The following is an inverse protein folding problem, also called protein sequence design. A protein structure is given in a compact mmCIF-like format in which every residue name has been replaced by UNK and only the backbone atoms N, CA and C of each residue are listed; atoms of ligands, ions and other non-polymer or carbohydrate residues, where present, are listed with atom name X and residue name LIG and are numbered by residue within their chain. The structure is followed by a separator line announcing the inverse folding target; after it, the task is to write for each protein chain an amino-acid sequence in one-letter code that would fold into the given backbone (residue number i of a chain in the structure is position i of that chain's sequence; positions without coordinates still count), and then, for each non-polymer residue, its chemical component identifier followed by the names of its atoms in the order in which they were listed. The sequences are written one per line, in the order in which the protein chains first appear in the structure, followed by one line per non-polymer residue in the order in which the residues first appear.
data_IF_275209858949
#
_entry.id   IF_275209858949
#
_cell.length_a   1.000
_cell.length_b   1.000
_cell.length_c   1.000
_cell.angle_alpha   90.00
_cell.angle_beta   90.00
_cell.angle_gamma   90.00
#
_symmetry.space_group_name_H-M   'P 1'
#
loop_
_entity.id
_entity.type
_entity.pdbx_description
1 polymer ?
#
# COMPACT_ATOMS: atom_id res chain seq x y z
N UNK A 1 -20.51 0.37 -26.56
CA UNK A 1 -19.19 1.20 -27.05
C UNK A 1 -18.68 1.20 -25.83
N UNK A 2 -17.75 1.45 -25.75
CA UNK A 2 -16.18 1.09 -24.80
C UNK A 2 -16.42 2.70 -24.31
N UNK A 3 -16.59 2.85 -22.99
CA UNK A 3 -16.14 4.59 -22.84
C UNK A 3 -14.57 4.65 -22.67
N UNK A 4 -14.07 4.08 -22.66
CA UNK A 4 -12.14 4.24 -23.27
C UNK A 4 -11.52 3.82 -24.29
N UNK A 5 -11.72 4.89 -25.52
CA UNK A 5 -10.90 4.14 -26.59
C UNK A 5 -9.31 4.05 -26.00
N UNK A 6 -8.52 5.10 -25.28
CA UNK A 6 -7.78 4.97 -24.81
C UNK A 6 -6.47 4.31 -24.08
N UNK A 7 -7.58 3.03 -23.01
CA UNK A 7 -6.82 2.09 -22.97
C UNK A 7 -6.97 0.55 -23.68
N UNK A 8 -7.96 1.03 -24.92
CA UNK A 8 -7.94 -0.45 -25.69
C UNK A 8 -7.30 -1.36 -26.59
N UNK A 9 -5.81 -0.73 -26.07
CA UNK A 9 -4.52 -1.48 -26.66
C UNK A 9 -4.19 -2.36 -25.32
N UNK A 10 -4.57 -2.07 -24.13
CA UNK A 10 -4.62 -2.53 -22.74
C UNK A 10 -5.71 -4.14 -22.92
N UNK A 11 -6.70 -3.50 -23.37
CA UNK A 11 -7.78 -4.47 -22.99
C UNK A 11 -9.10 -3.79 -24.32
N UNK A 12 -9.62 -4.27 -24.59
CA UNK A 12 -10.76 -3.69 -25.83
C UNK A 12 -11.95 -4.94 -25.42
N UNK A 13 -11.96 -5.83 -24.89
CA UNK A 13 -12.77 -7.39 -24.39
C UNK A 13 -13.36 -7.44 -25.53
N UNK A 14 -12.35 -8.17 -26.70
CA UNK A 14 -12.34 -8.64 -27.97
C UNK A 14 -12.59 -10.25 -27.52
N UNK A 15 -11.23 -10.62 -26.55
CA UNK A 15 -11.07 -11.93 -26.44
C UNK A 15 -12.07 -12.45 -25.21
N UNK A 16 -12.59 -13.65 -25.29
CA UNK A 16 -13.92 -13.85 -24.15
C UNK A 16 -13.21 -14.69 -22.76
N UNK A 17 -13.87 -14.69 -21.89
CA UNK A 17 -13.33 -15.23 -20.76
C UNK A 17 -12.52 -14.68 -19.77
N UNK A 18 -12.42 -13.20 -20.28
CA UNK A 18 -11.88 -12.23 -19.16
C UNK A 18 -12.61 -12.40 -17.71
N UNK A 19 -12.07 -12.44 -16.92
CA UNK A 19 -13.12 -11.83 -15.22
C UNK A 19 -12.02 -10.44 -14.72
N UNK A 20 -12.92 -10.00 -13.97
CA UNK A 20 -11.81 -9.16 -12.74
C UNK A 20 -11.71 -10.13 -11.60
N UNK A 21 -10.62 -10.42 -10.95
CA UNK A 21 -10.02 -10.57 -10.24
C UNK A 21 -9.83 -9.22 -8.65
N UNK A 22 -10.50 -9.76 -8.12
CA UNK A 22 -10.70 -9.14 -6.76
C UNK A 22 -9.70 -9.72 -5.33
N UNK A 23 -8.91 -9.20 -5.25
CA UNK A 23 -8.18 -9.06 -3.84
C UNK A 23 -7.97 -8.52 -2.56
N UNK A 24 -8.38 -8.69 -2.01
CA UNK A 24 -8.76 -8.01 -0.57
C UNK A 24 -6.94 -8.21 0.43
N UNK A 25 -6.20 -7.23 0.46
CA UNK A 25 -4.98 -7.16 1.10
C UNK A 25 -5.66 -6.82 2.64
N UNK A 26 -4.94 -7.23 4.06
CA UNK A 26 -5.59 -6.51 5.14
C UNK A 26 -4.25 -5.57 5.69
N UNK A 27 -4.15 -4.77 5.47
CA UNK A 27 -2.63 -3.94 6.09
C UNK A 27 -2.73 -3.37 7.13
N UNK A 28 -1.82 -2.35 7.25
CA UNK A 28 -1.88 -1.53 8.63
C UNK A 28 -0.99 -0.02 8.40
N UNK A 29 -1.49 0.89 8.60
CA UNK A 29 -0.13 2.10 9.37
C UNK A 29 0.32 2.12 10.15
N UNK A 30 1.21 2.20 10.13
CA UNK A 30 2.45 2.02 11.51
C UNK A 30 2.89 2.68 12.14
N UNK A 31 2.29 3.64 13.37
CA UNK A 31 2.75 4.91 13.89
C UNK A 31 3.49 4.97 14.85
N UNK A 32 4.55 5.92 14.93
CA UNK A 32 5.28 6.43 16.29
C UNK A 32 4.81 7.26 16.71
N UNK A 33 4.59 7.28 18.25
CA UNK A 33 4.48 8.58 18.71
C UNK A 33 5.23 9.36 19.41
N UNK A 34 5.23 10.73 19.25
CA UNK A 34 6.00 11.29 20.34
C UNK A 34 5.41 12.12 21.33
N UNK A 35 6.65 12.30 22.41
CA UNK A 35 5.54 13.71 23.94
C UNK A 35 5.23 14.74 22.68
N UNK A 36 4.74 15.71 23.89
CA UNK A 36 4.17 16.92 23.68
C UNK A 36 5.51 18.04 22.81
N UNK A 37 6.72 17.38 23.52
CA UNK A 37 8.21 18.36 23.30
C UNK A 37 8.51 18.01 21.71
N UNK A 38 8.40 17.08 21.29
CA UNK A 38 8.42 15.95 19.91
C UNK A 38 9.49 14.37 20.37
N UNK A 39 10.14 14.21 19.47
CA UNK A 39 10.68 12.87 19.65
C UNK A 39 11.94 13.91 20.56
N UNK A 40 12.93 12.54 21.21
CA UNK A 40 13.79 12.84 21.93
C UNK A 40 14.75 12.25 20.98
N UNK A 41 16.53 12.42 21.54
CA UNK A 41 17.60 12.00 20.51
C UNK A 41 17.34 10.28 20.36
N UNK A 42 17.42 9.69 21.76
CA UNK A 42 16.77 8.15 21.66
C UNK A 42 16.30 7.43 20.62
N UNK A 43 14.49 8.47 20.57
CA UNK A 43 13.72 8.32 19.47
C UNK A 43 14.31 8.24 18.13
N UNK A 44 14.84 9.02 17.73
CA UNK A 44 15.61 9.49 16.72
C UNK A 44 16.70 8.80 16.41
N UNK A 45 17.47 8.28 17.12
CA UNK A 45 18.23 7.24 17.19
C UNK A 45 17.48 6.29 16.28
N UNK A 46 16.64 5.30 17.18
CA UNK A 46 16.20 4.24 16.66
C UNK A 46 15.08 4.39 15.81
N UNK A 47 14.33 5.96 15.27
CA UNK A 47 13.46 5.28 14.33
C UNK A 47 14.93 5.60 12.92
N UNK A 48 15.65 5.83 13.17
CA UNK A 48 16.79 5.89 11.65
C UNK A 48 17.11 4.57 11.43
N UNK A 49 17.05 3.85 12.65
CA UNK A 49 17.64 2.32 12.31
C UNK A 49 16.10 1.22 11.86
N UNK A 50 15.09 2.27 11.69
CA UNK A 50 13.75 1.08 11.16
C UNK A 50 13.28 1.91 9.89
N UNK A 51 13.26 3.17 9.78
CA UNK A 51 12.83 4.01 8.87
C UNK A 51 14.22 3.81 7.24
N UNK A 52 14.02 3.15 6.27
CA UNK A 52 15.07 3.48 5.61
C UNK A 52 15.02 4.85 4.88
N UNK A 53 14.07 5.48 5.21
CA UNK A 53 13.86 7.01 4.57
C UNK A 53 14.54 8.17 5.61
N UNK A 54 14.54 7.73 7.03
CA UNK A 54 15.46 8.66 7.99
C UNK A 54 16.85 8.17 7.81
N UNK A 55 17.11 7.26 7.81
CA UNK A 55 18.66 5.99 7.57
C UNK A 55 19.57 7.05 6.95
N UNK A 56 19.43 7.21 5.87
CA UNK A 56 20.27 8.74 5.15
C UNK A 56 20.19 9.87 5.34
N UNK A 57 19.63 10.46 6.65
CA UNK A 57 19.34 11.81 6.78
C UNK A 57 20.06 12.07 8.27
N UNK A 58 21.08 12.97 8.35
CA UNK A 58 21.40 13.49 9.75
C UNK A 58 20.55 13.16 10.71
N UNK A 59 21.02 12.96 12.53
CA UNK A 59 20.33 13.07 13.66
C UNK A 59 19.74 14.59 13.39
N UNK A 60 20.33 15.67 13.26
CA UNK A 60 19.84 16.86 12.95
C UNK A 60 18.94 17.37 12.09
N UNK A 61 18.83 17.40 11.41
CA UNK A 61 17.76 17.12 9.75
C UNK A 61 16.52 16.33 10.18
N UNK A 62 16.41 15.02 10.67
CA UNK A 62 15.52 14.52 11.74
C UNK A 62 14.35 14.76 12.64
N UNK A 63 15.80 15.90 13.19
CA UNK A 63 15.70 16.15 14.79
C UNK A 63 14.09 17.62 14.01
N UNK A 64 14.83 18.39 12.75
CA UNK A 64 14.15 19.27 12.62
C UNK A 64 12.96 19.14 11.70
N UNK A 65 13.25 17.85 11.00
CA UNK A 65 12.04 17.26 10.30
C UNK A 65 10.40 16.86 11.41
N UNK A 66 10.73 16.57 12.27
CA UNK A 66 10.18 15.89 13.24
C UNK A 66 9.47 16.68 14.88
N UNK A 67 10.25 17.94 14.48
CA UNK A 67 10.20 19.03 15.43
C UNK A 67 8.49 19.65 15.54
N UNK A 68 8.03 19.36 16.49
CA UNK A 68 6.56 19.70 16.84
C UNK A 68 5.65 18.53 15.83
N UNK A 69 6.17 17.55 15.32
CA UNK A 69 4.91 16.48 14.98
C UNK A 69 4.52 15.80 16.56
N UNK A 70 3.50 15.49 16.47
CA UNK A 70 2.98 14.69 17.80
C UNK A 70 3.08 12.94 17.19
N UNK A 71 2.87 12.26 16.00
CA UNK A 71 3.84 11.36 15.31
C UNK A 71 4.26 11.63 13.92
N UNK A 72 4.47 9.98 13.39
CA UNK A 72 5.59 10.22 12.51
C UNK A 72 5.04 8.35 11.42
N UNK A 73 4.31 8.47 10.55
CA UNK A 73 4.08 7.20 9.75
C UNK A 73 5.47 6.36 9.19
N UNK A 74 5.69 5.65 9.89
CA UNK A 74 6.30 4.86 9.01
C UNK A 74 6.13 3.80 8.02
N UNK A 75 4.91 4.05 7.14
CA UNK A 75 3.98 3.47 5.71
C UNK A 75 3.27 2.82 6.64
N UNK A 76 2.44 2.39 5.56
CA UNK A 76 1.43 1.53 5.14
C UNK A 76 1.98 -0.37 5.25
N UNK A 77 1.68 -1.20 5.81
CA UNK A 77 2.48 -2.14 5.44
C UNK A 77 1.22 -3.49 5.36
N UNK A 78 1.58 -4.44 5.10
CA UNK A 78 0.72 -6.36 4.92
C UNK A 78 0.58 -6.67 6.27
N UNK A 79 -0.56 -6.95 6.80
CA UNK A 79 -0.70 -6.49 8.44
C UNK A 79 0.78 -7.89 8.74
N UNK A 80 1.29 -8.85 8.63
CA UNK A 80 2.54 -9.47 9.04
C UNK A 80 3.43 -8.31 9.25
N UNK A 81 3.82 -7.39 8.19
CA UNK A 81 4.92 -7.18 8.12
C UNK A 81 4.83 -5.76 9.04
N UNK A 82 3.90 -5.29 9.19
CA UNK A 82 3.23 -4.17 9.76
C UNK A 82 3.23 -4.79 11.70
N UNK A 83 2.57 -5.87 12.16
CA UNK A 83 2.74 -6.50 13.35
C UNK A 83 4.36 -6.63 13.58
N UNK A 84 5.22 -7.16 12.64
CA UNK A 84 6.57 -7.31 13.00
C UNK A 84 7.62 -5.96 13.19
N UNK A 85 6.91 -4.73 12.00
CA UNK A 85 7.84 -3.55 12.68
C UNK A 85 7.36 -2.85 14.13
N UNK A 86 6.20 -3.08 13.94
CA UNK A 86 5.58 -3.07 15.39
C UNK A 86 6.46 -3.41 16.73
N UNK A 87 6.73 -4.97 16.69
CA UNK A 87 7.46 -5.22 17.73
C UNK A 87 8.47 -4.57 17.65
N UNK A 88 9.42 -4.60 16.85
CA UNK A 88 10.59 -4.46 16.40
C UNK A 88 10.97 -2.92 17.05
N UNK A 89 9.55 -1.86 16.78
CA UNK A 89 9.66 -0.48 17.50
C UNK A 89 9.92 -0.28 19.04
N UNK A 90 8.91 -1.55 19.40
CA UNK A 90 8.37 -1.50 20.81
C UNK A 90 9.59 -1.90 21.43
N UNK A 91 10.56 -2.75 21.21
CA UNK A 91 12.12 -3.23 21.47
C UNK A 91 13.10 -2.08 21.80
N UNK A 92 12.99 -1.29 20.69
CA UNK A 92 13.72 -0.37 20.90
C UNK A 92 13.36 0.92 21.50
N UNK A 93 12.42 0.86 22.32
CA UNK A 93 11.43 1.67 23.17
C UNK A 93 10.40 2.98 22.40
N UNK A 94 10.22 2.85 21.19
CA UNK A 94 9.24 3.53 20.18
C UNK A 94 8.35 2.98 21.05
N UNK A 95 7.15 4.09 21.14
CA UNK A 95 5.99 4.07 21.40
C UNK A 95 4.88 4.47 20.18
N UNK A 96 4.53 3.22 19.61
CA UNK A 96 3.90 2.93 18.24
C UNK A 96 2.63 2.35 18.51
N UNK A 97 1.87 2.34 17.48
CA UNK A 97 0.19 1.63 17.47
C UNK A 97 -0.02 1.73 15.94
N UNK A 98 -0.74 0.61 15.53
CA UNK A 98 -1.14 0.99 14.13
C UNK A 98 -2.57 1.15 13.93
N UNK A 99 -2.76 1.90 12.65
CA UNK A 99 -3.45 1.95 12.20
C UNK A 99 -4.21 0.51 11.05
N UNK A 100 -5.53 -0.41 11.69
CA UNK A 100 -5.70 -1.16 10.68
C UNK A 100 -6.24 -0.71 9.02
N UNK A 101 -5.79 -0.95 8.11
CA UNK A 101 -6.62 -0.77 6.64
C UNK A 101 -7.05 -1.98 5.90
N UNK A 102 -7.82 -1.87 4.97
CA UNK A 102 -8.04 -2.94 4.00
C UNK A 102 -7.91 -2.29 2.44
N UNK A 103 -7.19 -3.00 1.95
CA UNK A 103 -6.60 -2.77 0.54
C UNK A 103 -7.39 -3.51 -0.47
N UNK A 104 -8.20 -3.13 -1.35
CA UNK A 104 -8.63 -3.68 -2.47
C UNK A 104 -8.15 -3.63 -3.69
N UNK A 105 -7.42 -4.34 -4.42
CA UNK A 105 -6.78 -4.51 -5.41
C UNK A 105 -7.47 -5.63 -6.61
N UNK A 106 -7.37 -4.97 -7.96
CA UNK A 106 -7.94 -5.82 -8.92
C UNK A 106 -7.66 -5.78 -10.55
N UNK A 107 -7.61 -7.06 -10.59
CA UNK A 107 -6.38 -7.33 -11.92
C UNK A 107 -7.43 -7.99 -12.48
N UNK A 108 -6.88 -8.53 -13.95
CA UNK A 108 -7.85 -8.63 -15.26
C UNK A 108 -7.36 -10.40 -15.64
N UNK A 109 -8.05 -11.39 -15.40
CA UNK A 109 -7.21 -12.76 -15.44
C UNK A 109 -8.51 -13.27 -17.01
N UNK A 110 -7.45 -14.40 -17.81
CA UNK A 110 -8.53 -14.63 -18.81
C UNK A 110 -8.54 -16.17 -18.00
N UNK A 111 -9.63 -16.60 -17.96
CA UNK A 111 -9.53 -17.69 -17.29
C UNK A 111 -9.50 -18.86 -17.99
N UNK A 112 -9.91 -18.74 -19.50
CA UNK A 112 -9.32 -20.08 -20.50
C UNK A 112 -8.07 -20.09 -20.46
N UNK A 113 -7.25 -19.26 -20.79
CA UNK A 113 -5.70 -19.16 -20.68
C UNK A 113 -4.98 -19.12 -19.38
N UNK A 114 -5.82 -18.92 -18.53
CA UNK A 114 -4.53 -18.59 -16.62
C UNK A 114 -3.98 -17.42 -16.83
N UNK A 115 -4.26 -16.71 -17.48
CA UNK A 115 -3.32 -15.49 -17.81
C UNK A 115 -3.64 -14.51 -16.97
N UNK A 116 -2.96 -13.75 -16.34
CA UNK A 116 -3.24 -12.59 -16.00
C UNK A 116 -2.81 -11.15 -17.28
N UNK A 117 -3.76 -9.79 -17.01
CA UNK A 117 -3.00 -8.74 -17.76
C UNK A 117 -2.45 -7.93 -16.58
N UNK A 118 -0.60 -7.82 -17.07
CA UNK A 118 -0.03 -7.52 -15.88
C UNK A 118 -0.33 -5.91 -16.50
N UNK A 119 -0.06 -4.85 -15.71
CA UNK A 119 -0.25 -2.90 -15.67
C UNK A 119 0.57 -2.70 -14.87
N UNK A 120 1.46 -1.97 -15.15
CA UNK A 120 2.46 -1.70 -14.02
C UNK A 120 1.91 -0.52 -13.23
N UNK A 121 1.33 0.36 -14.37
CA UNK A 121 0.90 1.75 -13.68
C UNK A 121 0.02 1.54 -12.86
N UNK A 122 -0.58 1.97 -12.15
CA UNK A 122 -1.49 1.48 -10.76
C UNK A 122 -2.39 2.51 -11.42
N UNK A 123 -2.33 3.19 -11.28
CA UNK A 123 -3.39 4.33 -11.79
C UNK A 123 -4.35 4.12 -13.17
N UNK A 124 -3.75 3.43 -14.50
CA UNK A 124 -4.13 2.72 -15.70
C UNK A 124 -4.52 1.22 -15.30
N UNK A 125 -4.11 0.98 -14.55
CA UNK A 125 -4.40 -0.54 -13.93
C UNK A 125 -6.26 -0.43 -13.66
N UNK A 126 -6.34 0.43 -12.71
CA UNK A 126 -7.69 0.94 -11.78
C UNK A 126 -8.82 1.19 -13.04
N UNK A 127 -8.37 2.05 -14.05
CA UNK A 127 -9.33 2.55 -15.20
C UNK A 127 -9.37 1.46 -16.18
N UNK A 128 -8.50 1.06 -16.89
CA UNK A 128 -8.92 -0.31 -17.52
C UNK A 128 -9.68 -1.64 -16.62
N UNK A 129 -9.90 -1.66 -15.15
CA UNK A 129 -10.46 -2.71 -14.66
C UNK A 129 -11.94 -1.79 -14.49
N UNK A 130 -11.64 -0.58 -14.13
CA UNK A 130 -13.20 0.32 -14.55
C UNK A 130 -13.68 0.19 -15.64
N UNK A 131 -13.57 0.52 -16.50
CA UNK A 131 -13.66 0.27 -18.15
C UNK A 131 -14.26 -1.30 -17.90
N UNK A 132 -13.81 -2.30 -17.93
CA UNK A 132 -14.28 -3.52 -18.05
C UNK A 132 -15.18 -3.98 -17.45
N UNK A 133 -15.21 -3.82 -16.06
CA UNK A 133 -16.51 -3.95 -15.27
C UNK A 133 -17.40 -2.90 -15.89
N UNK A 134 -17.56 -2.03 -16.56
CA UNK A 134 -18.62 -0.95 -16.67
C UNK A 134 -18.63 -1.57 -18.11
N UNK A 135 -18.24 -2.72 -18.54
CA UNK A 135 -18.74 -3.46 -20.28
C UNK A 135 -18.79 -5.02 -19.63
N UNK A 136 -19.42 -5.41 -18.48
CA UNK A 136 -20.05 -6.23 -18.18
C UNK A 136 -19.07 -7.73 -17.15
N UNK A 137 -17.88 -7.32 -17.44
CA UNK A 137 -17.30 -7.99 -16.76
C UNK A 137 -17.24 -8.66 -15.18
N UNK A 138 -17.51 -9.87 -14.66
CA UNK A 138 -17.53 -10.53 -13.57
C UNK A 138 -16.65 -10.53 -12.93
N UNK A 139 -16.96 -9.49 -11.41
CA UNK A 139 -15.82 -9.76 -10.73
C UNK A 139 -16.18 -10.94 -9.86
N UNK A 140 -14.41 -11.60 -9.39
CA UNK A 140 -14.58 -12.26 -9.03
C UNK A 140 -13.58 -12.54 -7.73
N UNK A 141 -14.08 -13.17 -6.39
CA UNK A 141 -13.02 -12.74 -5.14
C UNK A 141 -12.50 -13.60 -5.48
N UNK A 142 -10.57 -13.43 -4.98
CA UNK A 142 -9.76 -14.77 -4.79
C UNK A 142 -10.06 -15.53 -3.48
N UNK A 143 -10.70 -16.83 -3.51
CA UNK A 143 -10.43 -17.35 -2.70
C UNK A 143 -8.56 -17.72 -2.00
N UNK A 144 -8.55 -17.17 -0.66
CA UNK A 144 -7.04 -17.07 -0.05
C UNK A 144 -6.57 -18.62 0.52
#
# INVERSE_FOLDING_TARGET
MSANAEYSYLWDGSEPSWVVVEHTRDEAEVLVAFGVDGPTLAEIKALRSVSAVLKTSSAADVLKQLRGLRSFSLGVHESRVARKLLLDCQSMGLKVSDLPAQEVHRSLINTLTKRFLLIEDEQVCRAVVADAIANGLQIVHSQN
#
